data_IF_724264267336
#
_entry.id   IF_724264267336
#
_cell.length_a   1.000
_cell.length_b   1.000
_cell.length_c   1.000
_cell.angle_alpha   90.00
_cell.angle_beta   90.00
_cell.angle_gamma   90.00
#
_symmetry.space_group_name_H-M   'P 1'
#
loop_
_entity.id
_entity.type
_entity.pdbx_description
1 polymer ?
#
# COMPACT_ATOMS: atom_id res chain seq x y z
N UNK A 1 2.03 13.40 7.63
CA UNK A 1 1.20 13.30 6.34
C UNK A 1 1.68 12.33 5.82
N UNK A 2 1.09 10.91 5.77
CA UNK A 2 1.98 9.57 4.73
C UNK A 2 0.75 9.88 3.46
N UNK A 3 1.74 9.57 2.21
CA UNK A 3 1.16 9.69 1.16
C UNK A 3 1.77 8.28 0.37
N UNK A 4 0.81 7.02 0.87
CA UNK A 4 1.54 5.87 -0.45
C UNK A 4 0.04 5.49 -1.24
N UNK A 5 0.01 4.99 -2.39
CA UNK A 5 -0.40 3.84 -3.15
C UNK A 5 -0.74 2.81 -2.21
N UNK A 6 -0.96 1.96 -1.55
CA UNK A 6 -0.67 0.84 -1.22
C UNK A 6 -1.10 -0.30 -2.08
N UNK A 7 -0.08 -1.12 -2.97
CA UNK A 7 -0.66 -2.56 -3.88
C UNK A 7 -1.86 -3.07 -2.92
N UNK A 8 -1.37 -3.57 -1.61
CA UNK A 8 -2.09 -4.73 -1.22
C UNK A 8 -3.43 -4.26 -0.38
N UNK A 9 -4.22 -3.48 -1.11
CA UNK A 9 -5.47 -3.04 -0.90
C UNK A 9 -6.34 -3.07 -1.95
N UNK A 10 -5.51 -3.57 -3.16
CA UNK A 10 -6.32 -3.75 -4.18
C UNK A 10 -6.09 -5.37 -4.74
N UNK A 11 -7.06 -5.24 -5.70
CA UNK A 11 -7.63 -6.63 -6.38
C UNK A 11 -7.49 -6.37 -7.36
N UNK A 12 -6.36 -7.74 -8.01
CA UNK A 12 -6.10 -7.86 -9.43
C UNK A 12 -7.52 -7.43 -10.57
N UNK A 13 -6.91 -5.91 -11.58
CA UNK A 13 -8.03 -5.35 -12.32
C UNK A 13 -8.56 -4.35 -11.67
N UNK A 14 -8.43 -4.49 -10.41
CA UNK A 14 -9.01 -2.86 -10.11
C UNK A 14 -7.67 -1.72 -10.69
N UNK A 15 -8.20 -0.45 -9.71
CA UNK A 15 -7.92 0.66 -11.15
C UNK A 15 -5.95 1.18 -10.29
N UNK A 16 -5.32 0.45 -9.76
CA UNK A 16 -4.31 0.28 -8.94
C UNK A 16 -3.17 1.38 -9.61
N UNK A 17 -3.20 0.52 -10.99
CA UNK A 17 -2.17 1.42 -12.47
C UNK A 17 -2.92 2.65 -12.27
N UNK A 18 -4.06 2.98 -12.73
CA UNK A 18 -4.64 3.88 -13.33
C UNK A 18 -4.89 5.26 -11.78
N UNK A 19 -4.82 4.65 -10.40
CA UNK A 19 -5.20 5.52 -9.42
C UNK A 19 -4.23 6.99 -9.26
N UNK A 20 -4.92 7.52 -9.08
CA UNK A 20 -4.48 9.16 -9.97
C UNK A 20 -3.44 9.62 -8.55
N UNK A 21 -2.14 9.86 -9.14
CA UNK A 21 -1.37 10.59 -8.76
C UNK A 21 -0.71 11.48 -9.14
N UNK A 22 -0.17 12.46 -7.97
CA UNK A 22 0.70 13.76 -8.22
C UNK A 22 1.02 14.80 -6.77
N UNK A 23 2.39 13.87 -6.74
CA UNK A 23 2.97 14.28 -5.51
C UNK A 23 3.28 15.77 -5.57
N UNK A 24 3.46 16.23 -6.56
CA UNK A 24 3.37 17.80 -6.02
C UNK A 24 2.58 18.81 -6.22
N UNK A 25 1.55 18.55 -7.34
CA UNK A 25 0.20 18.90 -6.32
C UNK A 25 -0.20 18.55 -4.64
N UNK A 26 0.18 17.75 -4.75
CA UNK A 26 -0.18 17.07 -3.08
C UNK A 26 0.75 17.94 -1.72
N UNK A 27 1.94 18.01 -2.41
CA UNK A 27 3.03 19.04 -0.98
C UNK A 27 2.59 20.63 -1.50
N UNK A 28 1.92 20.98 -2.43
CA UNK A 28 1.73 22.50 -2.85
C UNK A 28 0.44 22.69 -1.62
N UNK A 29 -0.49 21.66 -1.55
CA UNK A 29 -1.27 21.58 -0.71
C UNK A 29 -0.98 21.81 0.77
N UNK A 30 -0.57 20.84 0.89
CA UNK A 30 -0.01 20.19 2.40
C UNK A 30 0.90 21.67 2.77
N UNK A 31 1.54 22.05 2.16
CA UNK A 31 2.23 23.70 2.39
C UNK A 31 1.56 24.41 3.01
N UNK A 32 0.55 24.77 2.24
CA UNK A 32 -0.45 25.74 2.45
C UNK A 32 -1.38 25.01 4.08
N UNK A 33 -1.31 23.88 4.56
CA UNK A 33 -1.64 23.60 5.70
C UNK A 33 -1.06 23.05 7.06
N UNK A 34 0.44 24.00 6.80
CA UNK A 34 1.18 24.37 7.77
C UNK A 34 2.00 22.71 8.09
N UNK A 35 1.97 21.53 7.24
CA UNK A 35 2.00 20.49 7.58
C UNK A 35 3.83 20.12 7.35
N UNK A 36 3.75 19.56 8.65
CA UNK A 36 5.48 19.98 9.55
C UNK A 36 6.40 18.33 8.53
N UNK A 37 5.73 17.84 8.02
CA UNK A 37 6.25 16.45 7.66
C UNK A 37 5.38 15.56 6.69
N UNK A 38 6.03 15.01 5.58
CA UNK A 38 5.59 14.60 4.46
C UNK A 38 6.62 12.80 4.10
N UNK A 39 5.60 12.02 4.57
CA UNK A 39 6.15 10.76 4.65
C UNK A 39 5.82 10.20 3.08
N UNK A 40 6.76 9.92 2.27
CA UNK A 40 6.32 9.31 0.98
C UNK A 40 7.14 8.15 0.37
N UNK A 41 6.63 6.96 1.10
CA UNK A 41 8.02 5.98 0.76
C UNK A 41 7.53 5.15 -0.68
N UNK A 42 8.92 4.83 -1.35
CA UNK A 42 7.99 3.69 -2.89
C UNK A 42 7.61 2.83 -2.39
N UNK A 43 8.06 1.87 -1.74
CA UNK A 43 7.47 0.20 -1.25
C UNK A 43 7.65 0.53 0.54
N UNK A 44 6.33 -0.02 1.23
CA UNK A 44 6.55 -0.67 2.71
C UNK A 44 6.64 -1.98 2.32
N UNK A 45 6.99 -2.86 1.51
CA UNK A 45 7.05 -4.13 1.63
C UNK A 45 7.84 -4.96 1.30
N UNK A 46 8.78 -5.59 2.12
CA UNK A 46 10.20 -6.40 1.88
C UNK A 46 9.45 -7.95 1.61
N UNK A 47 9.79 -8.57 0.09
CA UNK A 47 9.47 -9.61 -0.92
C UNK A 47 10.40 -10.35 -0.73
N UNK A 48 10.30 -11.87 -1.14
CA UNK A 48 11.08 -12.82 -0.75
C UNK A 48 12.13 -13.22 -1.25
N UNK A 49 13.06 -12.44 -1.80
CA UNK A 49 14.41 -12.55 -2.16
C UNK A 49 15.36 -11.68 -2.18
N UNK A 50 15.21 -11.20 -1.15
CA UNK A 50 15.92 -10.36 -0.32
C UNK A 50 16.91 -9.29 -1.07
N UNK A 51 16.39 -9.01 -2.30
CA UNK A 51 16.51 -7.42 -2.52
C UNK A 51 15.69 -6.64 -2.57
N UNK A 52 16.06 -5.93 -1.14
CA UNK A 52 15.66 -4.17 -0.72
C UNK A 52 16.81 -3.58 -0.78
N UNK A 53 17.29 -1.92 -1.67
CA UNK A 53 17.55 -1.03 -1.77
C UNK A 53 18.19 -0.55 -2.52
N UNK A 54 17.50 0.21 -3.39
CA UNK A 54 18.06 1.44 -4.43
C UNK A 54 17.91 0.72 -5.96
N UNK A 55 17.38 -0.43 -6.06
CA UNK A 55 17.48 -0.60 -8.10
C UNK A 55 16.35 -0.08 -8.15
N UNK A 56 16.29 0.93 -9.44
CA UNK A 56 14.67 1.64 -10.01
C UNK A 56 14.82 0.50 -11.24
N UNK A 57 13.38 -0.06 -10.77
CA UNK A 57 12.84 -0.98 -11.14
C UNK A 57 11.94 -0.28 -12.91
N UNK A 58 12.80 -0.26 -13.59
CA UNK A 58 11.94 0.44 -15.09
C UNK A 58 11.66 -0.81 -15.98
N UNK A 59 10.49 -1.85 -14.98
CA UNK A 59 9.77 -2.85 -15.34
C UNK A 59 8.08 -2.32 -14.91
N UNK A 60 7.29 -2.75 -15.82
CA UNK A 60 5.63 -2.60 -15.66
C UNK A 60 5.00 -2.93 -14.49
N UNK A 61 4.63 -2.23 -13.72
CA UNK A 61 3.90 -2.37 -12.26
C UNK A 61 3.20 -3.61 -12.19
N UNK A 62 3.51 -4.52 -12.44
CA UNK A 62 2.82 -5.79 -12.00
C UNK A 62 2.07 -5.46 -10.89
N UNK A 63 0.69 -5.77 -10.90
CA UNK A 63 -0.36 -6.05 -9.54
C UNK A 63 0.13 -7.12 -9.17
N UNK A 64 1.03 -6.78 -7.90
CA UNK A 64 1.52 -7.63 -6.91
C UNK A 64 0.13 -8.20 -5.91
N UNK A 65 -0.70 -8.74 -6.30
CA UNK A 65 -1.75 -9.22 -5.60
C UNK A 65 -1.04 -10.07 -4.40
N UNK A 66 -1.54 -9.86 -2.96
CA UNK A 66 -1.23 -10.87 -1.78
C UNK A 66 -2.06 -12.33 -1.96
N UNK A 67 -2.92 -12.40 -2.96
CA UNK A 67 -3.71 -13.56 -2.67
C UNK A 67 -3.39 -14.41 -4.03
N UNK A 68 -2.54 -14.43 -4.98
CA UNK A 68 -2.25 -15.46 -5.98
C UNK A 68 -1.43 -16.30 -5.38
N UNK A 69 -1.98 -17.49 -4.72
CA UNK A 69 -1.28 -19.05 -5.05
C UNK A 69 -0.25 -19.02 -5.95
N UNK A 70 0.96 -19.20 -5.52
CA UNK A 70 1.92 -19.22 -6.90
C UNK A 70 2.65 -17.73 -7.29
N UNK A 71 2.76 -16.77 -6.84
CA UNK A 71 3.56 -15.25 -6.72
C UNK A 71 4.28 -15.32 -5.41
N UNK A 72 5.83 -15.78 -6.04
CA UNK A 72 6.92 -15.44 -5.09
C UNK A 72 7.10 -14.07 -5.04
N UNK A 73 6.35 -13.24 -4.50
CA UNK A 73 6.57 -11.48 -4.77
C UNK A 73 5.53 -11.29 -3.49
N UNK A 74 5.04 -11.84 -2.76
CA UNK A 74 4.18 -11.55 -1.57
C UNK A 74 5.02 -11.28 -0.51
N UNK A 75 4.74 -10.02 0.18
CA UNK A 75 5.08 -10.07 1.38
C UNK A 75 4.77 -11.43 2.67
N UNK A 76 5.03 -11.36 3.60
CA UNK A 76 4.94 -12.55 4.11
C UNK A 76 4.13 -12.24 5.77
N UNK A 77 4.00 -11.20 5.90
CA UNK A 77 3.27 -11.03 7.10
C UNK A 77 2.00 -9.81 6.68
N UNK A 78 1.08 -10.31 7.61
CA UNK A 78 0.08 -9.26 7.22
C UNK A 78 -1.32 -9.38 8.80
N UNK A 79 -1.75 -8.39 8.83
CA UNK A 79 -2.82 -8.14 9.33
C UNK A 79 -4.24 -8.32 9.20
N UNK A 80 -5.15 -8.91 9.67
CA UNK A 80 -6.53 -9.46 9.44
C UNK A 80 -7.97 -8.96 10.68
N UNK A 81 -9.00 -8.31 10.32
CA UNK A 81 -9.93 -7.76 11.17
C UNK A 81 -10.86 -8.56 10.91
N UNK A 82 -11.13 -10.08 11.56
CA UNK A 82 -11.85 -10.84 11.24
C UNK A 82 -13.46 -10.36 11.29
N UNK A 83 -14.09 -10.31 11.90
CA UNK A 83 -15.30 -9.45 11.33
C UNK A 83 -15.63 -8.53 10.61
N UNK A 84 -14.78 -7.54 10.73
CA UNK A 84 -15.10 -6.01 10.04
C UNK A 84 -14.92 -5.73 9.02
N UNK A 85 -13.84 -7.15 8.37
CA UNK A 85 -13.97 -7.09 7.16
C UNK A 85 -14.48 -7.43 5.78
N UNK A 86 -15.90 -8.65 6.57
CA UNK A 86 -16.66 -8.60 5.75
C UNK A 86 -17.89 -7.92 5.21
N UNK A 87 -18.71 -7.36 5.98
CA UNK A 87 -19.56 -7.06 5.06
C UNK A 87 -19.01 -5.21 4.61
N UNK A 88 -20.11 -4.95 3.54
CA UNK A 88 -20.32 -3.42 2.83
C UNK A 88 -19.15 -3.89 1.51
N UNK A 89 -18.13 -3.35 1.44
CA UNK A 89 -17.05 -3.18 0.77
C UNK A 89 -16.62 -4.59 0.94
N UNK A 90 -16.37 -5.09 2.09
CA UNK A 90 -15.68 -6.21 1.86
C UNK A 90 -16.36 -7.54 1.72
N UNK A 91 -17.43 -7.57 0.92
CA UNK A 91 -18.40 -8.42 -0.01
C UNK A 91 -17.93 -7.52 -1.65
N UNK A 92 -17.65 -6.86 -1.90
CA UNK A 92 -17.00 -6.56 -3.04
C UNK A 92 -15.29 -6.72 -3.20
N UNK A 93 -14.60 -6.38 -2.18
CA UNK A 93 -13.03 -5.90 -1.64
C UNK A 93 -12.86 -6.97 -1.23
N UNK A 94 -12.19 -8.38 -1.28
CA UNK A 94 -12.40 -9.31 -0.14
C UNK A 94 -10.68 -9.24 0.04
N UNK A 95 -9.73 -7.94 -0.29
CA UNK A 95 -8.46 -8.17 0.07
C UNK A 95 -8.45 -6.77 1.18
N UNK A 96 -9.18 -6.01 0.25
CA UNK A 96 -8.76 -4.16 1.08
C UNK A 96 -8.61 -4.29 2.04
N UNK A 97 -9.69 -5.03 2.84
CA UNK A 97 -9.26 -4.51 4.48
C UNK A 97 -8.11 -5.00 5.10
N UNK A 98 -7.38 -6.27 4.47
CA UNK A 98 -6.32 -7.08 5.05
C UNK A 98 -4.95 -6.29 4.83
N UNK A 99 -5.70 -5.45 3.26
CA UNK A 99 -4.44 -4.59 2.90
C UNK A 99 -4.14 -3.29 3.89
N UNK A 100 -5.21 -2.66 3.87
CA UNK A 100 -5.44 -1.83 4.81
C UNK A 100 -4.80 -1.28 6.33
N UNK A 101 -5.66 -2.57 6.93
CA UNK A 101 -4.90 -2.98 8.27
C UNK A 101 -2.98 -3.78 8.32
N UNK A 102 -2.76 -4.08 7.54
CA UNK A 102 -1.42 -4.46 7.32
C UNK A 102 -0.63 -3.07 7.16
N UNK A 103 -1.30 -1.95 5.77
CA UNK A 103 -0.14 -0.88 5.80
C UNK A 103 -0.22 0.00 7.19
N UNK A 104 -1.30 0.17 7.63
CA UNK A 104 -1.62 1.22 8.82
C UNK A 104 -0.94 0.87 10.29
N UNK A 105 -0.84 -0.46 10.18
CA UNK A 105 0.07 -1.18 11.87
C UNK A 105 1.29 -0.63 11.15
N UNK A 106 2.01 -0.85 9.95
CA UNK A 106 3.35 -0.46 9.74
C UNK A 106 3.47 0.98 10.01
N UNK A 107 2.46 2.01 9.56
CA UNK A 107 2.54 3.10 9.54
C UNK A 107 3.05 3.72 11.21
N UNK A 108 1.79 3.24 12.17
CA UNK A 108 2.04 2.78 13.78
C UNK A 108 3.44 2.74 13.96
N UNK A 109 3.90 1.67 13.57
CA UNK A 109 5.31 1.19 14.37
C UNK A 109 6.64 2.43 13.63
N UNK A 110 6.27 3.00 12.28
CA UNK A 110 7.37 3.63 11.77
C UNK A 110 6.99 5.53 12.36
N UNK A 111 5.82 5.98 12.24
CA UNK A 111 5.70 7.21 13.07
C UNK A 111 5.52 7.22 14.55
N UNK A 112 4.92 6.62 15.30
CA UNK A 112 4.75 6.34 16.48
C UNK A 112 3.76 7.74 16.79
N UNK A 113 3.14 7.86 16.36
CA UNK A 113 2.18 8.74 15.80
C UNK A 113 1.25 9.30 17.93
#
# INVERSE_FOLDING_TARGET
>A
VSIYINPSQFAVGEDFGSYPSNFEGDLLKLRALSVDAVFNPHDLYVRGDGKTFGEECSGTRKSVSCLQEGGDNGHETWIRVERLEKPLCGVSRPVFFRGVATVVAKLFNIVEP
#
